data_IF_473153385621
#
_entry.id   IF_473153385621
#
_cell.length_a   1.000
_cell.length_b   1.000
_cell.length_c   1.000
_cell.angle_alpha   90.00
_cell.angle_beta   90.00
_cell.angle_gamma   90.00
#
_symmetry.space_group_name_H-M   'P 1'
#
loop_
_entity.id
_entity.type
_entity.pdbx_description
1 polymer ?
#
# COMPACT_ATOMS: atom_id res chain seq x y z
N UNK A 1 0.71 14.03 -13.91
CA UNK A 1 1.05 15.46 -14.47
C UNK A 1 2.28 15.86 -15.10
N UNK A 2 2.86 15.30 -15.51
CA UNK A 2 3.61 15.35 -16.48
C UNK A 2 3.47 15.54 -18.04
N UNK A 3 1.87 16.02 -18.25
CA UNK A 3 1.74 16.55 -19.72
C UNK A 3 1.38 15.73 -20.29
N UNK A 4 1.13 14.76 -20.23
CA UNK A 4 1.26 13.07 -21.02
C UNK A 4 0.07 13.29 -21.30
N UNK A 5 -0.70 13.06 -22.88
CA UNK A 5 -2.08 12.78 -23.30
C UNK A 5 -2.56 11.56 -23.71
N UNK A 6 -1.55 10.41 -23.57
CA UNK A 6 -2.35 9.68 -24.09
C UNK A 6 -1.66 9.16 -25.66
N UNK A 7 -0.92 9.80 -25.88
CA UNK A 7 -1.37 10.16 -27.91
C UNK A 7 -0.50 8.68 -28.52
N UNK A 8 0.87 8.32 -26.87
CA UNK A 8 1.58 6.72 -27.93
C UNK A 8 0.19 6.05 -27.67
N UNK A 9 -0.34 5.69 -26.94
CA UNK A 9 -1.26 4.65 -27.08
C UNK A 9 -2.40 4.73 -27.97
N UNK A 10 -2.67 6.40 -28.82
CA UNK A 10 -3.59 6.42 -29.86
C UNK A 10 -3.35 5.63 -30.88
N UNK A 11 -1.46 6.03 -31.27
CA UNK A 11 -1.15 5.96 -32.20
C UNK A 11 -1.07 4.78 -32.90
N UNK A 12 -0.43 3.64 -31.08
CA UNK A 12 -0.01 2.12 -31.50
C UNK A 12 -1.35 1.66 -32.07
N UNK A 13 -2.90 2.43 -31.44
CA UNK A 13 -3.91 1.51 -31.84
C UNK A 13 -4.62 2.36 -32.74
N UNK A 14 -3.56 3.33 -33.85
CA UNK A 14 -4.06 3.47 -35.47
C UNK A 14 -2.93 2.27 -35.98
N UNK A 15 -2.32 1.94 -35.41
CA UNK A 15 -1.44 0.94 -35.94
C UNK A 15 -1.34 -0.40 -35.86
N UNK A 16 -2.69 -0.73 -35.31
CA UNK A 16 -3.56 -1.96 -35.07
C UNK A 16 -2.83 -2.75 -34.20
N UNK A 17 -2.02 -2.08 -32.95
CA UNK A 17 -1.97 -2.75 -31.57
C UNK A 17 -3.35 -2.60 -30.64
N UNK A 18 -3.24 -3.87 -29.49
CA UNK A 18 -4.21 -4.07 -28.77
C UNK A 18 -3.73 -2.99 -27.34
N UNK A 19 -4.62 -2.01 -26.61
CA UNK A 19 -4.26 -1.08 -25.78
C UNK A 19 -5.24 -2.00 -24.53
N UNK A 20 -4.48 -2.35 -23.12
CA UNK A 20 -5.00 -2.94 -22.22
C UNK A 20 -5.41 -1.68 -21.54
N UNK A 21 -5.96 -1.21 -20.80
CA UNK A 21 -6.99 -0.17 -20.63
C UNK A 21 -5.77 0.82 -19.16
N UNK A 22 -5.17 1.68 -19.67
CA UNK A 22 -4.04 2.31 -18.49
C UNK A 22 -5.13 2.63 -17.16
N UNK A 23 -4.53 2.09 -16.18
CA UNK A 23 -5.14 2.40 -14.79
C UNK A 23 -3.81 2.27 -13.75
N UNK A 24 -4.50 3.78 -13.00
CA UNK A 24 -3.33 4.25 -12.03
C UNK A 24 -2.86 3.05 -10.95
N UNK A 25 -1.51 2.91 -10.69
CA UNK A 25 -0.73 1.94 -10.04
C UNK A 25 0.05 2.95 -9.55
N UNK A 26 0.94 2.39 -8.49
CA UNK A 26 1.82 2.73 -7.54
C UNK A 26 1.04 3.81 -6.86
N UNK A 27 -0.70 3.99 -6.15
CA UNK A 27 -1.59 4.79 -5.51
C UNK A 27 -1.98 4.74 -4.42
N UNK A 28 -1.78 6.00 -3.38
CA UNK A 28 -2.60 5.58 -1.99
C UNK A 28 -3.90 4.67 -2.00
N UNK A 29 -4.28 4.47 -1.04
CA UNK A 29 -5.12 3.46 -1.34
C UNK A 29 -6.21 5.05 0.19
N UNK A 30 -7.56 4.59 -0.76
CA UNK A 30 -8.57 5.31 -0.26
C UNK A 30 -9.63 4.92 0.69
N UNK A 31 -9.71 5.37 2.28
CA UNK A 31 -10.03 5.03 3.17
C UNK A 31 -11.11 6.09 3.98
N UNK A 32 -12.61 5.53 3.94
CA UNK A 32 -13.81 6.38 4.76
C UNK A 32 -13.67 6.05 6.55
N UNK A 33 -12.64 5.65 6.56
CA UNK A 33 -12.62 4.70 7.70
C UNK A 33 -12.02 6.53 8.94
N UNK A 34 -12.78 7.24 9.41
CA UNK A 34 -11.83 8.13 10.31
C UNK A 34 -10.95 8.19 11.20
N UNK A 35 -10.22 7.04 11.39
CA UNK A 35 -8.81 6.72 12.39
C UNK A 35 -7.99 7.49 11.23
N UNK A 36 -7.98 7.08 9.94
CA UNK A 36 -6.96 7.63 8.92
C UNK A 36 -7.09 9.53 9.29
N UNK A 37 -7.61 9.58 8.90
CA UNK A 37 -7.59 11.36 9.16
C UNK A 37 -7.56 12.32 10.47
N UNK A 38 -7.27 11.20 12.03
CA UNK A 38 -6.71 11.15 13.19
C UNK A 38 -5.55 11.18 13.11
N UNK A 39 -4.74 10.43 12.01
CA UNK A 39 -3.78 9.72 12.34
C UNK A 39 -2.76 10.56 11.37
N UNK A 40 -3.53 11.33 10.44
CA UNK A 40 -2.90 11.87 9.67
C UNK A 40 -1.26 12.62 9.73
N UNK A 41 -0.56 12.51 8.99
CA UNK A 41 0.79 12.52 8.44
C UNK A 41 1.57 11.88 9.68
N UNK A 42 1.45 10.48 9.89
CA UNK A 42 1.87 9.08 10.89
C UNK A 42 2.20 8.45 10.36
N UNK A 43 3.70 7.94 10.09
CA UNK A 43 4.46 7.22 9.21
C UNK A 43 4.81 6.30 10.34
N UNK A 44 4.87 5.12 9.78
CA UNK A 44 5.10 3.73 10.49
C UNK A 44 6.22 3.24 9.39
N UNK A 45 7.09 2.78 10.24
CA UNK A 45 8.54 2.28 9.38
C UNK A 45 8.73 1.18 9.41
N UNK A 46 8.14 0.13 10.06
CA UNK A 46 8.59 -0.90 10.44
C UNK A 46 7.07 -1.64 10.90
N UNK A 47 6.28 -1.61 9.97
CA UNK A 47 4.93 -2.29 10.14
C UNK A 47 4.94 -3.52 9.03
N UNK A 48 3.70 -4.32 8.88
CA UNK A 48 3.56 -5.48 8.01
C UNK A 48 2.23 -4.70 7.83
N UNK A 49 2.48 -5.26 5.99
CA UNK A 49 0.40 -4.95 5.59
C UNK A 49 0.89 -6.12 4.73
N UNK A 50 -0.83 -6.65 4.84
CA UNK A 50 -1.23 -7.31 4.45
C UNK A 50 -2.61 -6.96 3.68
N UNK A 51 -2.70 -6.95 2.68
CA UNK A 51 -4.46 -6.63 1.56
C UNK A 51 -4.87 -7.46 1.48
N UNK A 52 -6.06 -7.46 1.24
CA UNK A 52 -6.91 -8.65 1.52
C UNK A 52 -7.75 -8.04 0.43
N UNK A 53 -8.29 -9.29 -0.41
CA UNK A 53 -9.67 -9.26 -1.47
C UNK A 53 -10.64 -10.11 -1.33
N UNK A 54 -11.67 -9.94 -0.93
CA UNK A 54 -12.72 -10.92 -0.64
C UNK A 54 -12.50 -11.87 0.81
N UNK A 55 -11.72 -10.94 1.56
CA UNK A 55 -10.87 -12.31 2.43
C UNK A 55 -9.49 -13.00 2.44
N UNK A 56 -9.09 -12.75 0.93
CA UNK A 56 -8.09 -13.64 0.68
C UNK A 56 -6.96 -12.88 0.67
N UNK A 57 -5.66 -12.81 1.34
CA UNK A 57 -4.58 -12.33 1.57
C UNK A 57 -3.89 -12.04 -0.19
N UNK A 58 -3.49 -11.12 -0.92
CA UNK A 58 -2.98 -11.11 -1.88
C UNK A 58 -1.69 -10.07 -1.92
N UNK A 59 -1.45 -9.23 -1.22
CA UNK A 59 -0.12 -9.13 -0.78
C UNK A 59 0.55 -8.88 0.70
N UNK A 60 1.11 -9.08 0.75
CA UNK A 60 2.41 -9.09 2.89
C UNK A 60 3.29 -8.90 2.48
N UNK A 61 4.09 -7.97 2.83
CA UNK A 61 5.12 -6.89 2.50
C UNK A 61 5.48 -6.48 4.12
N UNK A 62 6.90 -6.48 4.53
CA UNK A 62 7.34 -5.79 5.86
C UNK A 62 7.70 -4.05 5.07
N UNK A 63 7.39 -3.25 5.85
CA UNK A 63 8.00 -1.82 5.50
C UNK A 63 7.63 -0.76 6.10
N UNK A 64 7.44 0.53 5.27
CA UNK A 64 6.94 1.74 6.08
C UNK A 64 6.09 2.18 5.28
N UNK A 65 4.64 2.78 5.54
CA UNK A 65 3.52 3.23 5.58
C UNK A 65 2.75 4.51 6.30
N UNK A 66 2.43 5.18 5.27
CA UNK A 66 1.77 6.34 5.63
C UNK A 66 0.34 6.62 5.82
N UNK A 67 -0.21 7.52 7.20
CA UNK A 67 -1.77 7.55 7.28
C UNK A 67 -1.49 8.93 6.74
N UNK A 68 -2.95 8.68 5.95
CA UNK A 68 -3.45 10.09 5.22
C UNK A 68 -4.43 10.79 5.72
N UNK A 69 -5.09 12.03 5.43
CA UNK A 69 -6.61 12.42 5.34
C UNK A 69 -7.76 11.45 4.75
N UNK A 70 -7.62 11.23 3.79
CA UNK A 70 -8.24 10.29 2.78
C UNK A 70 -7.83 8.63 2.73
N UNK A 71 -7.11 8.17 3.74
CA UNK A 71 -6.45 7.09 3.88
C UNK A 71 -5.38 6.29 4.27
N UNK A 72 -4.54 5.71 3.34
CA UNK A 72 -3.01 5.31 3.65
C UNK A 72 -2.25 5.34 2.31
N UNK A 73 -0.71 5.76 2.28
CA UNK A 73 -0.35 5.63 1.26
C UNK A 73 1.46 5.14 1.83
N UNK A 74 2.10 5.68 1.40
CA UNK A 74 3.75 5.69 1.38
C UNK A 74 4.46 4.18 0.86
N UNK A 75 5.81 3.37 0.95
CA UNK A 75 6.26 2.73 -0.16
C UNK A 75 5.25 1.76 -0.15
N UNK A 76 4.97 0.60 1.34
CA UNK A 76 4.42 -0.59 1.35
C UNK A 76 2.71 -0.23 0.49
N UNK A 77 2.15 0.66 1.09
CA UNK A 77 0.68 0.99 0.44
C UNK A 77 0.92 1.23 -1.31
N UNK A 78 1.37 2.02 -1.67
CA UNK A 78 1.95 2.09 -3.29
C UNK A 78 2.10 0.52 -3.61
N UNK A 79 3.26 -0.06 -3.40
CA UNK A 79 3.38 -1.33 -3.93
C UNK A 79 1.95 -2.29 -4.06
N UNK A 80 1.63 -2.27 -2.68
CA UNK A 80 0.08 -3.04 -2.16
C UNK A 80 -1.16 -2.86 -3.24
N UNK A 81 -1.06 -1.17 -3.91
CA UNK A 81 -1.73 -1.04 -4.59
C UNK A 81 -1.88 -1.21 -6.22
N UNK A 82 -0.99 -2.00 -6.38
CA UNK A 82 -0.65 -2.51 -7.75
C UNK A 82 -1.23 -4.02 -8.10
N UNK A 83 -1.54 -4.65 -6.83
CA UNK A 83 -2.56 -5.64 -6.45
C UNK A 83 -3.73 -5.64 -6.80
N UNK A 84 -4.49 -4.58 -7.07
CA UNK A 84 -5.97 -4.31 -6.96
C UNK A 84 -6.47 -4.37 -7.73
N UNK A 85 -7.45 -5.53 -8.02
CA UNK A 85 -8.52 -5.87 -9.20
C UNK A 85 -9.18 -4.69 -9.70
N UNK A 86 -10.01 -5.63 -10.16
CA UNK A 86 -11.79 -4.65 -10.31
C UNK A 86 -12.67 -4.12 -8.78
N UNK A 87 -12.20 -3.26 -7.98
CA UNK A 87 -12.46 -2.38 -7.25
C UNK A 87 -14.18 -2.44 -7.22
N UNK A 88 -15.24 -2.76 -8.43
CA UNK A 88 -16.44 -3.06 -8.26
C UNK A 88 -17.03 -4.08 -8.20
N UNK A 89 -16.16 -4.94 -8.14
CA UNK A 89 -16.63 -6.57 -7.69
C UNK A 89 -15.99 -7.29 -6.40
N UNK A 90 -14.95 -6.53 -6.37
CA UNK A 90 -14.36 -7.03 -5.00
C UNK A 90 -14.14 -5.91 -3.50
N UNK A 91 -14.00 -6.63 -2.34
CA UNK A 91 -14.14 -5.70 -1.57
C UNK A 91 -12.53 -6.04 -0.52
N UNK A 92 -11.98 -4.80 -0.50
CA UNK A 92 -10.69 -4.70 0.17
C UNK A 92 -10.51 -4.34 1.18
N UNK A 93 -9.62 -4.55 2.03
CA UNK A 93 -9.05 -3.83 3.19
C UNK A 93 -7.24 -4.04 3.66
N UNK A 94 -6.95 -3.44 3.92
CA UNK A 94 -5.40 -3.46 4.23
C UNK A 94 -5.64 -4.44 5.89
N UNK A 95 -4.78 -5.05 6.26
CA UNK A 95 -4.38 -5.36 7.77
C UNK A 95 -3.00 -4.91 8.08
N UNK A 96 -2.54 -4.81 8.94
CA UNK A 96 -1.63 -3.83 9.76
C UNK A 96 -0.85 -4.58 11.05
N UNK A 97 0.22 -5.08 10.85
CA UNK A 97 0.79 -5.32 11.81
C UNK A 97 1.94 -4.35 12.56
N UNK A 98 1.54 -3.59 13.41
CA UNK A 98 2.38 -2.80 13.96
C UNK A 98 3.58 -3.11 14.79
N UNK A 99 3.85 -4.38 14.92
CA UNK A 99 4.43 -4.83 15.62
C UNK A 99 5.00 -6.53 15.60
N UNK A 100 5.29 -6.43 14.01
CA UNK A 100 5.78 -7.74 13.10
C UNK A 100 6.88 -8.22 13.99
N UNK A 101 7.91 -7.56 14.21
CA UNK A 101 9.02 -8.10 15.10
C UNK A 101 8.99 -9.08 16.51
N UNK A 102 7.46 -9.17 17.06
CA UNK A 102 7.04 -9.55 18.46
C UNK A 102 6.07 -10.76 17.78
N UNK A 103 6.19 -12.07 18.51
CA UNK A 103 4.62 -12.92 18.15
C UNK A 103 3.76 -12.08 19.40
N UNK A 104 2.61 -12.59 19.29
CA UNK A 104 1.37 -12.40 20.34
C UNK A 104 2.01 -12.81 21.97
N UNK A 105 2.62 -14.09 21.99
CA UNK A 105 2.52 -13.59 23.54
C UNK A 105 3.78 -12.82 23.86
N UNK A 106 4.98 -12.32 22.81
CA UNK A 106 6.51 -11.07 23.40
C UNK A 106 5.42 -10.46 23.46
N UNK A 107 4.59 -9.76 22.86
CA UNK A 107 3.94 -8.46 22.78
C UNK A 107 3.29 -8.17 23.92
N UNK A 108 2.05 -9.79 24.26
CA UNK A 108 1.69 -9.52 25.11
C UNK A 108 2.49 -9.59 26.90
N UNK A 109 4.08 -10.07 27.04
CA UNK A 109 4.68 -9.93 28.11
C UNK A 109 5.08 -8.55 27.53
N UNK A 110 5.51 -8.06 27.09
CA UNK A 110 5.86 -6.46 26.97
C UNK A 110 4.83 -5.68 27.30
N UNK A 111 3.74 -5.68 27.10
CA UNK A 111 2.69 -4.56 27.34
C UNK A 111 2.48 -5.12 29.07
N UNK A 112 2.34 -5.87 29.22
CA UNK A 112 2.50 -6.39 30.51
C UNK A 112 3.45 -5.90 31.73
N UNK A 113 4.69 -6.04 30.77
CA UNK A 113 6.09 -5.36 32.16
C UNK A 113 5.75 -3.32 31.79
N UNK A 114 5.36 -2.92 30.62
CA UNK A 114 4.96 -1.29 30.08
C UNK A 114 4.21 -1.03 31.13
N UNK A 115 2.96 -1.68 31.35
CA UNK A 115 1.71 -1.28 32.55
C UNK A 115 2.19 -1.58 33.83
N UNK A 116 3.14 -2.57 34.15
CA UNK A 116 3.38 -2.44 35.28
C UNK A 116 4.40 -1.37 35.90
N UNK A 117 5.28 -0.64 34.71
CA UNK A 117 6.23 0.30 35.09
C UNK A 117 5.13 1.52 35.24
N UNK A 118 4.16 1.65 34.58
CA UNK A 118 3.12 3.10 34.15
C UNK A 118 2.16 2.46 35.02
N UNK A 119 1.81 1.88 36.11
CA UNK A 119 0.53 1.23 36.63
C UNK A 119 -0.64 2.48 37.09
N UNK A 120 0.11 3.41 37.55
CA UNK A 120 -0.68 4.77 38.10
C UNK A 120 -1.12 5.82 36.52
N UNK A 121 -0.47 5.59 35.65
CA UNK A 121 -0.72 6.34 34.31
C UNK A 121 -2.47 5.83 33.81
N UNK A 122 -3.41 6.82 32.79
CA UNK A 122 -4.30 6.44 31.87
C UNK A 122 -4.10 5.98 31.25
N UNK A 123 -4.78 4.69 30.29
CA UNK A 123 -4.92 4.04 29.95
C UNK A 123 -3.98 4.47 27.94
N UNK A 124 -4.66 6.09 27.77
CA UNK A 124 -3.21 6.41 26.58
C UNK A 124 -2.48 6.27 27.03
N UNK A 125 -2.08 7.16 28.17
CA UNK A 125 -0.17 7.18 29.06
C UNK A 125 0.32 5.97 29.22
N UNK A 126 -0.03 5.23 29.10
CA UNK A 126 0.38 3.74 29.80
C UNK A 126 0.81 3.24 27.99
N UNK A 127 0.23 3.54 26.90
CA UNK A 127 0.74 3.17 25.26
C UNK A 127 1.85 4.00 25.07
N UNK A 128 2.54 5.03 25.64
CA UNK A 128 3.48 6.11 25.27
C UNK A 128 4.89 5.08 24.90
N UNK A 129 5.62 3.97 25.28
CA UNK A 129 6.01 2.72 24.78
C UNK A 129 6.01 2.20 23.83
N UNK A 130 4.67 2.36 23.38
CA UNK A 130 4.18 1.18 22.88
C UNK A 130 3.39 1.62 21.01
N UNK A 131 2.84 2.76 20.87
CA UNK A 131 2.65 3.78 20.11
C UNK A 131 2.90 5.15 19.93
N UNK A 132 3.42 5.68 18.91
CA UNK A 132 3.40 6.83 18.38
C UNK A 132 1.89 7.65 19.11
N UNK A 133 2.51 8.81 19.62
CA UNK A 133 1.25 9.74 20.13
C UNK A 133 0.08 10.15 19.31
N UNK A 134 -0.01 10.41 17.97
CA UNK A 134 -0.88 10.51 17.15
C UNK A 134 -2.18 8.94 17.60
N UNK A 135 -1.40 7.70 17.66
CA UNK A 135 -2.16 6.46 17.37
C UNK A 135 -2.96 6.06 19.05
N UNK A 136 -2.12 6.52 19.77
CA UNK A 136 -2.81 6.25 21.08
C UNK A 136 -4.42 6.76 21.44
N UNK A 137 -4.82 7.62 21.31
CA UNK A 137 -6.14 8.15 21.38
C UNK A 137 -6.77 7.46 20.91
N UNK A 138 -6.43 6.84 19.06
CA UNK A 138 -7.08 5.96 18.37
C UNK A 138 -7.32 5.08 18.88
N UNK A 139 -6.05 4.18 19.33
CA UNK A 139 -6.11 2.68 19.92
C UNK A 139 -6.59 2.48 21.11
N UNK A 140 -6.72 3.74 21.97
CA UNK A 140 -7.82 3.69 22.92
C UNK A 140 -9.37 3.05 22.49
N UNK A 141 -9.57 4.20 21.92
CA UNK A 141 -10.85 4.65 21.34
C UNK A 141 -11.35 2.83 20.60
N UNK A 142 -9.99 2.11 19.91
CA UNK A 142 -10.77 0.99 19.14
C UNK A 142 -10.58 -0.16 20.43
N UNK A 143 -9.95 -0.16 21.24
CA UNK A 143 -9.68 -0.46 22.78
C UNK A 143 -11.46 -1.00 23.22
N UNK A 144 -12.16 0.38 23.13
CA UNK A 144 -13.35 0.46 23.44
C UNK A 144 -13.07 0.57 25.44
N UNK A 145 -12.06 0.65 25.90
CA UNK A 145 -11.90 0.75 27.45
C UNK A 145 -11.75 2.65 27.63
N UNK A 146 -12.43 2.85 29.11
CA UNK A 146 -12.51 4.40 29.72
C UNK A 146 -11.19 4.82 29.61
N UNK A 147 -10.66 6.16 29.05
CA UNK A 147 -9.22 6.62 28.84
C UNK A 147 -9.00 7.05 30.30
N UNK A 148 -9.80 7.02 31.22
CA UNK A 148 -9.69 6.87 32.38
C UNK A 148 -8.80 5.96 33.26
N UNK A 149 -9.24 4.28 32.83
CA UNK A 149 -8.68 3.78 33.09
C UNK A 149 -7.16 3.24 33.59
N UNK A 150 -6.89 3.42 34.72
CA UNK A 150 -5.27 2.95 35.08
C UNK A 150 -4.98 1.64 34.54
N UNK A 151 -3.67 2.17 34.18
CA UNK A 151 -3.01 0.53 33.32
C UNK A 151 -3.16 -0.34 34.62
N UNK A 152 -2.84 -0.17 35.59
CA UNK A 152 -2.74 -1.54 36.52
C UNK A 152 -4.48 -1.53 36.92
N UNK A 153 -5.61 -1.26 36.68
CA UNK A 153 -7.00 -2.23 35.90
C UNK A 153 -6.95 -2.85 35.11
N UNK A 154 -6.54 -2.81 33.97
CA UNK A 154 -6.76 -3.36 32.85
C UNK A 154 -6.18 -5.28 33.02
N UNK A 155 -7.36 -5.08 32.91
CA UNK A 155 -7.47 -6.91 33.16
C UNK A 155 -6.80 -7.75 32.01
N UNK A 156 -6.63 -9.14 32.01
CA UNK A 156 -5.58 -9.80 31.24
C UNK A 156 -6.29 -10.19 29.77
N UNK A 157 -7.64 -10.00 29.57
CA UNK A 157 -8.57 -10.26 28.37
C UNK A 157 -8.56 -8.47 28.12
N UNK A 158 -8.41 -7.76 28.68
CA UNK A 158 -7.97 -6.59 27.90
C UNK A 158 -6.89 -6.33 27.03
N UNK A 159 -6.02 -6.49 28.13
CA UNK A 159 -4.49 -7.08 27.28
C UNK A 159 -4.48 -7.20 25.52
N UNK A 160 -5.01 -8.43 26.18
CA UNK A 160 -4.95 -9.83 24.64
C UNK A 160 -5.47 -9.11 23.65
N UNK A 161 -6.83 -8.29 23.73
CA UNK A 161 -7.32 -7.65 23.06
C UNK A 161 -6.46 -6.75 22.38
N UNK A 162 -5.93 -5.86 23.32
CA UNK A 162 -4.53 -4.75 22.66
C UNK A 162 -3.85 -5.37 21.97
N UNK A 163 -3.35 -6.65 22.65
CA UNK A 163 -2.51 -7.82 21.61
C UNK A 163 -2.75 -7.96 19.80
N UNK A 164 -4.23 -7.85 20.49
CA UNK A 164 -4.93 -8.22 18.87
C UNK A 164 -4.77 -7.38 18.09
N UNK A 165 -5.53 -5.70 18.49
CA UNK A 165 -5.55 -4.55 17.85
C UNK A 165 -3.94 -4.34 17.13
N UNK A 166 -3.05 -4.56 17.78
CA UNK A 166 -1.72 -4.23 17.68
C UNK A 166 -1.70 -5.20 16.43
N UNK A 167 -1.85 -6.44 16.13
CA UNK A 167 -0.98 -7.45 15.25
C UNK A 167 -2.54 -7.56 14.35
N UNK A 168 -3.40 -6.40 14.55
CA UNK A 168 -4.66 -7.07 13.40
C UNK A 168 -5.22 -5.80 12.83
N UNK A 169 -4.51 -4.65 13.24
CA UNK A 169 -5.43 -3.59 12.37
C UNK A 169 -5.82 -3.31 10.89
N UNK A 170 -7.15 -3.00 11.52
CA UNK A 170 -8.30 -3.04 10.05
C UNK A 170 -8.04 -1.79 9.33
N UNK A 171 -8.11 -1.56 7.95
CA UNK A 171 -8.21 -0.21 7.23
C UNK A 171 -9.14 -0.88 6.32
N UNK A 172 -10.59 -0.48 5.93
CA UNK A 172 -11.14 -1.05 4.69
C UNK A 172 -10.68 -0.26 3.54
N UNK A 173 -10.87 -0.68 2.03
CA UNK A 173 -10.42 0.06 1.26
C UNK A 173 -11.18 0.03 0.69
N UNK A 174 -11.72 1.65 0.01
CA UNK A 174 -13.02 1.89 -0.36
C UNK A 174 -12.55 2.60 -1.95
N UNK A 175 -12.02 2.72 -1.90
CA UNK A 175 -11.05 2.78 -3.58
C UNK A 175 -9.58 3.52 -3.85
N UNK A 176 -8.93 3.17 -4.90
CA UNK A 176 -7.67 3.36 -5.16
C UNK A 176 -7.51 4.86 -5.49
N UNK A 177 -6.47 5.55 -5.18
CA UNK A 177 -5.71 6.88 -6.04
C UNK A 177 -6.20 7.08 -7.25
N UNK A 178 -6.23 8.87 -7.97
CA UNK A 178 -6.39 8.88 -9.10
C UNK A 178 -5.23 8.77 -10.02
N UNK A 179 -5.31 8.59 -11.38
CA UNK A 179 -4.33 8.55 -12.54
C UNK A 179 -3.46 9.92 -11.84
N UNK A 180 -3.92 11.10 -11.86
CA UNK A 180 -3.49 12.32 -11.65
C UNK A 180 -2.15 12.72 -10.88
N UNK A 181 -2.47 11.26 -9.74
CA UNK A 181 -1.40 11.20 -8.42
C UNK A 181 -0.69 9.72 -8.81
N UNK A 182 -1.14 8.79 -9.83
CA UNK A 182 -0.42 7.87 -9.87
C UNK A 182 0.99 8.09 -9.96
N UNK A 183 1.97 7.04 -9.65
CA UNK A 183 3.15 7.33 -9.79
C UNK A 183 3.70 6.66 -10.86
N UNK A 184 3.11 5.23 -12.11
CA UNK A 184 2.63 5.24 -12.92
C UNK A 184 1.75 4.69 -12.95
N UNK A 185 1.34 4.02 -15.12
CA UNK A 185 -0.01 3.16 -15.00
C UNK A 185 0.54 1.89 -15.26
N UNK A 186 -0.36 1.08 -14.99
CA UNK A 186 -0.66 -0.34 -14.99
C UNK A 186 -1.59 -0.63 -16.82
N UNK A 187 -1.33 -1.27 -17.34
CA UNK A 187 -1.99 -0.82 -18.95
C UNK A 187 -0.75 -0.55 -19.75
N UNK A 188 -1.22 -0.31 -21.27
CA UNK A 188 -0.54 0.05 -22.43
C UNK A 188 -0.62 -0.69 -23.56
N UNK A 189 0.05 -0.74 -24.11
CA UNK A 189 0.86 -1.72 -25.22
C UNK A 189 0.77 -2.98 -24.98
N UNK A 190 0.22 -3.76 -25.08
CA UNK A 190 0.44 -5.43 -25.05
C UNK A 190 1.29 -6.00 -25.53
N UNK A 191 2.12 -6.27 -24.58
CA UNK A 191 3.38 -6.37 -24.36
C UNK A 191 3.78 -8.03 -25.67
N UNK A 192 2.75 -8.83 -25.73
CA UNK A 192 2.70 -10.35 -26.29
C UNK A 192 2.39 -9.67 -28.00
N UNK A 193 2.38 -8.08 -28.21
CA UNK A 193 2.37 -7.86 -29.87
C UNK A 193 3.80 -7.22 -29.91
N UNK A 194 5.00 -6.90 -29.06
CA UNK A 194 6.33 -6.75 -29.13
C UNK A 194 7.01 -7.96 -29.08
N UNK A 195 8.22 -7.31 -30.12
CA UNK A 195 9.26 -8.72 -30.09
C UNK A 195 9.97 -8.11 -28.73
N UNK A 196 10.14 -8.96 -27.53
CA UNK A 196 11.30 -8.53 -26.59
C UNK A 196 12.80 -8.53 -26.43
N UNK A 197 13.20 -8.73 -27.93
CA UNK A 197 14.63 -8.41 -27.80
C UNK A 197 14.50 -7.55 -28.89
N UNK A 198 13.84 -6.90 -29.76
CA UNK A 198 13.90 -5.85 -30.82
C UNK A 198 13.48 -5.11 -30.06
N UNK A 199 12.41 -4.80 -29.73
CA UNK A 199 10.98 -3.87 -29.07
C UNK A 199 10.73 -3.87 -30.42
N UNK A 200 10.67 -4.28 -31.53
CA UNK A 200 9.72 -3.96 -32.13
C UNK A 200 7.99 -4.61 -32.23
N UNK A 201 7.55 -3.74 -33.19
CA UNK A 201 6.21 -4.47 -33.28
C UNK A 201 6.14 -5.35 -34.20
N UNK A 202 5.08 -6.29 -33.52
CA UNK A 202 4.61 -7.35 -34.59
C UNK A 202 3.77 -7.38 -35.60
N UNK A 203 3.16 -6.30 -35.32
CA UNK A 203 2.04 -5.37 -36.21
C UNK A 203 2.43 -4.82 -37.40
N UNK A 204 3.63 -3.91 -37.31
CA UNK A 204 3.78 -3.04 -38.11
C UNK A 204 5.16 -2.94 -38.01
N UNK A 205 5.72 -3.42 -39.65
CA UNK A 205 7.13 -2.85 -39.81
C UNK A 205 7.47 -1.85 -39.78
N UNK A 206 9.32 -1.27 -38.95
CA UNK A 206 9.38 -0.25 -38.66
C UNK A 206 9.20 0.62 -36.78
N UNK A 207 8.03 0.46 -36.84
CA UNK A 207 7.48 0.40 -35.42
C UNK A 207 7.94 0.09 -34.16
N UNK A 208 8.42 0.54 -32.99
CA UNK A 208 8.85 0.29 -32.24
C UNK A 208 8.66 0.99 -30.98
N UNK A 209 8.47 -0.36 -29.69
CA UNK A 209 7.85 0.52 -28.42
C UNK A 209 8.64 0.53 -27.45
N UNK A 210 9.39 1.68 -26.14
CA UNK A 210 9.81 1.11 -25.23
C UNK A 210 9.15 1.88 -24.13
N UNK A 211 9.68 1.85 -22.90
CA UNK A 211 8.87 2.38 -21.88
C UNK A 211 7.77 2.49 -21.24
N UNK A 212 7.16 2.99 -20.53
CA UNK A 212 6.26 3.13 -20.03
C UNK A 212 4.83 3.09 -20.64
N UNK A 213 4.68 3.63 -22.30
CA UNK A 213 3.91 2.92 -23.09
C UNK A 213 3.82 1.39 -23.13
N UNK A 214 4.08 0.57 -22.93
CA UNK A 214 4.18 -0.92 -22.79
C UNK A 214 3.21 -1.16 -21.73
N UNK A 215 2.57 -2.22 -21.85
CA UNK A 215 1.68 -3.11 -20.92
C UNK A 215 2.71 -3.47 -19.75
N UNK A 216 3.57 -3.16 -19.22
CA UNK A 216 4.31 -3.72 -18.29
C UNK A 216 4.82 -2.44 -16.94
N UNK A 217 4.56 -3.12 -15.88
CA UNK A 217 4.48 -2.06 -14.23
C UNK A 217 5.41 -2.70 -13.80
N UNK A 218 6.26 -2.57 -12.71
CA UNK A 218 6.89 -2.95 -11.37
C UNK A 218 6.81 -1.52 -9.92
N UNK A 219 6.92 -2.44 -9.24
CA UNK A 219 6.66 -1.99 -7.76
C UNK A 219 7.97 -0.55 -7.80
N UNK A 220 7.63 0.08 -6.73
CA UNK A 220 8.60 1.57 -6.07
C UNK A 220 10.22 0.80 -6.07
N UNK A 221 10.65 1.71 -5.97
CA UNK A 221 12.54 1.56 -5.98
C UNK A 221 13.56 1.26 -6.90
N UNK A 222 12.88 2.76 -8.34
CA UNK A 222 13.31 2.53 -9.81
C UNK A 222 13.71 1.34 -10.99
N UNK A 223 12.76 0.02 -10.45
CA UNK A 223 12.11 -1.19 -11.40
C UNK A 223 11.41 -0.83 -12.67
N UNK A 224 10.68 0.72 -12.94
CA UNK A 224 10.03 1.34 -13.59
C UNK A 224 10.91 1.72 -14.71
N UNK A 225 11.92 2.90 -13.94
CA UNK A 225 12.67 3.35 -14.39
C UNK A 225 13.79 3.10 -15.82
N UNK A 226 14.54 1.31 -14.16
CA UNK A 226 15.22 0.16 -15.58
C UNK A 226 14.54 -0.74 -16.43
N UNK A 227 13.21 -0.89 -16.57
CA UNK A 227 12.03 -1.22 -17.73
C UNK A 227 12.60 -0.43 -18.76
N UNK A 228 11.99 0.89 -18.27
CA UNK A 228 12.79 2.11 -19.46
C UNK A 228 13.89 2.17 -20.08
N UNK A 229 14.99 2.26 -19.44
CA UNK A 229 16.33 1.96 -19.56
C UNK A 229 16.94 0.71 -20.76
N UNK A 230 16.17 -0.13 -20.00
CA UNK A 230 16.53 -1.61 -20.79
C UNK A 230 16.19 -1.85 -21.85
N UNK A 231 14.74 -1.50 -21.98
CA UNK A 231 13.43 -1.69 -23.24
C UNK A 231 14.18 -0.44 -24.69
N UNK A 232 14.33 0.36 -23.95
CA UNK A 232 15.03 1.87 -25.24
C UNK A 232 16.26 1.69 -25.38
N UNK A 233 17.65 0.62 -24.58
CA UNK A 233 18.36 0.06 -24.84
C UNK A 233 18.22 -1.14 -25.97
N UNK A 234 17.75 -1.80 -26.10
CA UNK A 234 17.17 -3.01 -26.76
C UNK A 234 17.02 -2.72 -28.38
N UNK A 235 16.01 -1.52 -28.19
CA UNK A 235 15.85 -0.98 -29.25
C UNK A 235 16.70 -0.41 -30.12
N UNK A 236 17.86 0.41 -29.37
CA UNK A 236 18.85 0.96 -30.25
C UNK A 236 19.96 0.02 -30.55
N UNK A 237 20.24 -1.13 -29.84
CA UNK A 237 20.82 -2.29 -30.16
C UNK A 237 20.58 -3.20 -31.41
N UNK A 238 19.33 -2.28 -31.87
CA UNK A 238 18.66 -3.57 -32.93
C UNK A 238 17.82 -2.98 -34.37
N UNK A 239 18.70 -1.33 -34.24
CA UNK A 239 18.66 -0.02 -35.38
C UNK A 239 19.74 -1.05 -36.48
#
# INVERSE_FOLDING_TARGET
TTGSTGDGYKLAQQAGHTIVEPVPSLVSLVSHDPDCKKMMGLALKNVTLTLFEDGKAIFDEQGEMLFTHFGISGPLTLSASSHLGDMKKHTYYAEIDLKPALSEEQLYDRITRDFALLANHAAQGALVKLLPSSMQPVMVARWGIDPATKANQITREQKRELVHLCKHWKVPIDARGDLAHAVITSGGVSVREVDPKTMQSKKALGLYFAGEVLDVDAYTGGYNLQIAFCTAQSFANNL
#
